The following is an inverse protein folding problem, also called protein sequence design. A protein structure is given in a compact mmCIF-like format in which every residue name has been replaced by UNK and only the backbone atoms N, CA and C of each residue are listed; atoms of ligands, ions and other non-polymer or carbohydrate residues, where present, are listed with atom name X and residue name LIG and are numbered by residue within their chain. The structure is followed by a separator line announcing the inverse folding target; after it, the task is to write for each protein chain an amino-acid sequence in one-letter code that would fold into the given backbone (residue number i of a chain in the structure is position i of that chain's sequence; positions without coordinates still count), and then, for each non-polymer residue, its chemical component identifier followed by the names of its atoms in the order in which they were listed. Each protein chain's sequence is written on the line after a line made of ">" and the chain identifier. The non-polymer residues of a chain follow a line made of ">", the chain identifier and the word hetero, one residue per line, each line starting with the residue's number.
data_IF_160999920018
#
_entry.id   IF_160999920018
#
_cell.length_a   1.000
_cell.length_b   1.000
_cell.length_c   1.000
_cell.angle_alpha   90.00
_cell.angle_beta   90.00
_cell.angle_gamma   90.00
#
_symmetry.space_group_name_H-M   'P 1'
#
loop_
_entity.id
_entity.type
_entity.pdbx_description
1 polymer ?
#
# COMPACT_ATOMS: atom_id res chain seq x y z
N UNK A 1 18.92 -5.17 -17.91
CA UNK A 1 19.46 -4.93 -16.58
C UNK A 1 18.50 -3.84 -15.98
N UNK A 2 18.19 -4.48 -14.79
CA UNK A 2 17.35 -3.32 -14.00
C UNK A 2 17.96 -3.34 -12.54
N UNK A 3 17.27 -1.81 -12.22
CA UNK A 3 18.01 -1.18 -10.70
C UNK A 3 16.99 -0.90 -9.60
N UNK A 4 16.39 -1.78 -8.71
CA UNK A 4 15.59 -1.14 -7.89
C UNK A 4 16.08 -0.19 -6.83
N UNK A 5 15.49 1.03 -6.91
CA UNK A 5 15.41 1.87 -5.85
C UNK A 5 14.63 2.03 -4.36
N UNK A 6 14.69 2.21 -3.23
CA UNK A 6 13.96 1.32 -2.13
C UNK A 6 14.15 2.10 -1.32
N UNK A 7 13.17 2.32 -0.31
CA UNK A 7 13.52 3.16 0.50
C UNK A 7 13.61 2.54 2.04
N UNK A 8 14.53 2.90 3.04
CA UNK A 8 14.57 1.87 3.94
C UNK A 8 13.59 2.59 5.16
N UNK A 9 12.92 1.63 5.43
CA UNK A 9 11.89 2.04 6.52
C UNK A 9 11.03 2.97 6.45
N UNK A 10 10.17 2.95 4.95
CA UNK A 10 9.82 4.51 4.47
C UNK A 10 9.13 5.09 5.51
N UNK A 11 8.15 5.16 6.51
CA UNK A 11 7.38 5.76 7.14
C UNK A 11 7.90 6.30 8.14
N UNK A 12 8.81 5.69 8.67
CA UNK A 12 9.60 5.64 9.71
C UNK A 12 10.72 7.02 9.21
N UNK A 13 11.31 6.82 7.96
CA UNK A 13 12.15 7.91 7.43
C UNK A 13 11.41 9.15 7.06
N UNK A 14 10.15 9.06 6.52
CA UNK A 14 9.73 9.86 5.92
C UNK A 14 9.04 10.80 7.26
N UNK A 15 8.83 10.38 8.11
CA UNK A 15 8.87 11.05 10.36
C UNK A 15 10.27 11.93 10.38
N UNK A 16 11.43 11.08 9.51
CA UNK A 16 12.19 11.63 10.20
C UNK A 16 12.94 13.28 8.77
N UNK A 17 12.46 13.15 7.75
CA UNK A 17 12.48 14.16 6.88
C UNK A 17 12.10 15.58 7.66
N UNK A 18 11.31 16.08 8.43
CA UNK A 18 11.58 17.28 9.07
C UNK A 18 11.72 16.75 10.34
N UNK A 19 12.56 15.98 10.88
CA UNK A 19 12.61 15.92 12.55
C UNK A 19 14.02 15.18 12.41
N UNK A 20 15.19 15.75 12.16
CA UNK A 20 16.61 15.53 12.11
C UNK A 20 16.99 15.34 13.62
N UNK A 21 16.30 15.44 14.33
CA UNK A 21 16.71 15.26 16.06
C UNK A 21 16.41 13.67 16.27
N UNK A 22 15.35 13.27 15.74
CA UNK A 22 14.75 11.56 15.59
C UNK A 22 15.74 10.88 14.46
N UNK A 23 16.83 11.49 13.67
CA UNK A 23 18.18 10.26 13.03
C UNK A 23 18.83 9.55 14.50
N UNK A 24 18.57 8.09 13.86
CA UNK A 24 19.61 7.25 14.49
C UNK A 24 18.88 7.09 16.13
N UNK A 25 17.95 7.34 16.13
CA UNK A 25 16.60 7.18 17.27
C UNK A 25 15.64 5.28 16.91
N UNK A 26 15.18 4.75 17.87
CA UNK A 26 13.93 3.85 17.66
C UNK A 26 12.66 4.87 17.22
N UNK A 27 11.96 4.56 15.70
CA UNK A 27 10.94 4.65 15.89
C UNK A 27 10.11 3.57 15.02
N UNK A 28 8.94 3.90 15.46
CA UNK A 28 7.93 2.69 14.49
C UNK A 28 6.75 3.65 14.35
N UNK A 29 5.61 3.45 13.31
CA UNK A 29 4.54 3.91 12.56
C UNK A 29 3.32 3.33 12.71
N UNK A 30 2.75 2.95 12.90
CA UNK A 30 0.89 2.95 13.39
C UNK A 30 0.46 2.58 12.08
N UNK A 31 -0.70 1.67 12.23
CA UNK A 31 -1.21 1.45 10.68
C UNK A 31 -2.63 2.78 11.54
N UNK A 32 -3.71 2.73 10.57
CA UNK A 32 -4.99 3.44 11.22
C UNK A 32 -5.54 3.11 12.67
N UNK A 33 -6.15 3.86 12.91
CA UNK A 33 -6.87 3.65 14.65
C UNK A 33 -5.56 3.12 15.55
N UNK A 34 -4.43 4.13 15.55
CA UNK A 34 -3.19 3.58 16.25
C UNK A 34 -3.25 1.56 16.00
N UNK A 35 -3.68 1.15 15.50
CA UNK A 35 -3.93 -0.31 15.91
C UNK A 35 -2.42 -1.16 15.79
N UNK A 36 -1.89 -1.09 14.83
CA UNK A 36 -0.70 -2.04 14.91
C UNK A 36 0.93 -1.58 14.24
N UNK A 37 1.83 -2.48 14.37
CA UNK A 37 3.22 -1.73 13.84
C UNK A 37 3.04 -2.30 12.34
N UNK A 38 3.24 -0.78 11.22
CA UNK A 38 2.67 -0.72 10.11
C UNK A 38 4.46 -0.34 9.25
N UNK A 39 5.45 -0.10 10.36
CA UNK A 39 6.95 0.51 10.17
C UNK A 39 7.24 0.22 11.15
N UNK A 40 9.08 -0.30 11.21
CA UNK A 40 9.69 0.14 12.12
C UNK A 40 11.31 0.36 11.49
N UNK A 41 11.98 1.01 11.92
CA UNK A 41 13.53 1.01 11.70
C UNK A 41 14.70 0.44 12.13
N UNK A 42 15.66 0.11 12.03
CA UNK A 42 16.41 -0.87 12.34
C UNK A 42 16.62 -0.45 13.52
N UNK A 43 16.63 0.19 14.64
CA UNK A 43 16.85 0.86 15.72
C UNK A 43 15.98 0.67 16.41
N UNK A 44 14.46 0.78 16.23
CA UNK A 44 13.46 -0.25 17.38
C UNK A 44 13.20 -2.06 16.81
N UNK A 45 13.77 -2.27 15.96
CA UNK A 45 14.00 -3.65 15.62
C UNK A 45 14.95 -4.09 17.00
N UNK A 46 16.13 -3.54 16.91
CA UNK A 46 17.12 -3.96 17.76
C UNK A 46 16.72 -3.39 19.30
N UNK A 47 15.80 -2.69 19.76
CA UNK A 47 15.28 -2.27 20.93
C UNK A 47 14.34 -3.55 21.15
N UNK A 48 14.11 -4.72 20.00
CA UNK A 48 13.10 -5.93 20.42
C UNK A 48 11.72 -5.42 19.97
N UNK A 49 11.41 -4.44 18.81
CA UNK A 49 10.30 -4.17 18.79
C UNK A 49 9.82 -5.07 17.14
N UNK A 50 8.85 -5.91 17.47
CA UNK A 50 8.55 -6.52 16.24
C UNK A 50 7.77 -5.49 15.53
N UNK A 51 7.39 -6.00 13.97
CA UNK A 51 6.91 -5.43 12.91
C UNK A 51 5.49 -6.49 13.15
N UNK A 52 4.34 -5.73 12.77
CA UNK A 52 2.97 -6.26 12.57
C UNK A 52 1.95 -6.81 14.04
N UNK A 53 2.76 -6.31 15.16
CA UNK A 53 2.28 -6.69 16.29
C UNK A 53 1.46 -5.86 16.66
N UNK A 54 0.10 -6.15 17.54
CA UNK A 54 -0.63 -4.94 18.25
C UNK A 54 0.08 -4.04 19.06
N UNK A 55 -0.48 -2.60 18.72
CA UNK A 55 0.79 -1.43 19.30
C UNK A 55 0.26 -1.55 20.95
N UNK A 56 -1.25 -1.81 21.15
CA UNK A 56 -1.29 -2.40 22.82
C UNK A 56 -0.53 -2.89 23.62
N UNK A 57 -0.11 -4.42 22.96
CA UNK A 57 1.05 -4.89 23.42
C UNK A 57 1.86 -4.98 23.50
N UNK A 58 2.81 -4.08 23.31
CA UNK A 58 3.89 -3.42 23.06
C UNK A 58 4.42 -1.63 23.57
N UNK A 59 3.01 -1.70 23.97
CA UNK A 59 3.28 0.06 24.72
C UNK A 59 4.12 0.41 25.73
N UNK A 60 4.16 -0.44 26.32
CA UNK A 60 4.59 -0.75 27.99
C UNK A 60 6.30 -0.75 27.17
N UNK A 61 6.88 -1.74 26.89
CA UNK A 61 7.67 -1.84 26.63
C UNK A 61 8.53 -0.68 25.05
N UNK A 62 7.88 0.04 24.30
CA UNK A 62 8.24 1.42 23.90
C UNK A 62 8.64 2.10 24.51
N UNK A 63 8.01 2.63 25.59
CA UNK A 63 8.10 3.42 26.65
C UNK A 63 9.21 3.26 27.09
N UNK A 64 9.45 1.89 27.82
CA UNK A 64 10.31 1.45 28.82
C UNK A 64 11.85 1.81 28.04
N UNK A 65 11.58 1.74 26.62
CA UNK A 65 13.27 1.86 25.14
C UNK A 65 13.40 2.95 24.65
N UNK A 66 12.34 3.93 25.25
CA UNK A 66 12.52 5.03 24.33
C UNK A 66 12.02 5.77 22.83
N UNK A 67 10.93 4.27 22.58
CA UNK A 67 10.89 4.52 20.86
C UNK A 67 9.89 5.49 21.09
N UNK A 68 10.11 6.75 19.43
CA UNK A 68 9.26 7.30 19.14
C UNK A 68 8.16 6.68 17.91
N UNK A 69 6.97 6.89 18.56
CA UNK A 69 5.32 6.48 18.58
C UNK A 69 4.96 7.47 17.35
N UNK A 70 4.61 7.15 16.20
CA UNK A 70 3.74 8.40 15.23
C UNK A 70 2.44 7.33 14.88
N UNK A 71 1.87 8.12 14.89
CA UNK A 71 0.01 7.54 13.90
C UNK A 71 0.53 7.69 12.37
N UNK A 72 -0.02 6.55 11.62
CA UNK A 72 0.07 7.11 10.10
C UNK A 72 0.01 8.51 9.43
N UNK A 73 0.81 9.09 9.12
CA UNK A 73 0.86 10.42 8.28
C UNK A 73 0.90 10.23 6.98
N UNK A 74 -0.38 9.40 6.08
CA UNK A 74 -0.13 9.01 4.70
C UNK A 74 -0.32 10.38 3.74
N UNK A 75 -0.54 11.36 4.43
CA UNK A 75 -0.77 12.52 3.07
C UNK A 75 0.91 13.02 3.15
N UNK A 76 1.44 12.95 3.67
CA UNK A 76 2.97 13.41 4.11
C UNK A 76 3.69 12.31 3.40
N UNK A 77 3.42 11.08 3.79
CA UNK A 77 3.73 9.47 2.91
C UNK A 77 3.94 10.06 1.62
N UNK A 78 2.36 10.32 0.82
CA UNK A 78 2.46 10.39 -0.34
C UNK A 78 2.88 11.43 -0.93
N UNK A 79 2.98 12.28 -0.89
CA UNK A 79 3.87 13.65 -0.87
C UNK A 79 5.25 13.40 -1.00
N UNK A 80 5.89 12.90 0.04
CA UNK A 80 7.65 12.28 -0.16
C UNK A 80 7.72 10.88 -0.91
N UNK A 81 6.88 10.50 -1.12
CA UNK A 81 6.57 9.02 -2.10
C UNK A 81 6.93 9.89 -3.29
N UNK A 82 6.18 10.74 -3.68
CA UNK A 82 6.13 11.63 -5.21
C UNK A 82 7.32 12.01 -4.97
N UNK A 83 7.84 13.06 -4.50
CA UNK A 83 8.82 13.69 -4.89
C UNK A 83 9.94 12.72 -5.07
N UNK A 84 10.52 11.75 -4.33
CA UNK A 84 11.32 10.84 -4.34
C UNK A 84 10.91 10.09 -5.77
N UNK A 85 10.01 9.41 -6.21
CA UNK A 85 9.72 8.96 -7.56
C UNK A 85 9.83 9.73 -8.55
N UNK A 86 9.78 11.32 -8.74
CA UNK A 86 10.26 11.97 -9.07
C UNK A 86 12.09 12.32 -9.30
N UNK A 87 12.22 12.07 -8.12
CA UNK A 87 13.95 11.89 -8.15
C UNK A 87 14.61 10.93 -9.26
N UNK A 88 13.59 9.93 -8.83
CA UNK A 88 14.40 8.60 -9.23
C UNK A 88 13.99 8.59 -10.65
N UNK A 89 13.22 9.05 -11.25
CA UNK A 89 12.82 9.07 -12.71
C UNK A 89 13.35 9.60 -13.74
N UNK A 90 14.65 10.05 -12.98
CA UNK A 90 15.26 11.38 -13.51
C UNK A 90 16.68 10.58 -14.17
N UNK A 91 16.89 9.37 -13.41
CA UNK A 91 17.89 8.08 -14.07
C UNK A 91 17.94 7.25 -14.74
N UNK A 92 16.59 7.37 -15.48
CA UNK A 92 16.52 6.49 -17.01
C UNK A 92 14.88 6.89 -17.29
N UNK A 93 15.00 6.75 -18.61
CA UNK A 93 13.25 6.99 -19.33
C UNK A 93 12.35 5.97 -18.74
N UNK A 94 12.64 5.11 -18.80
CA UNK A 94 11.59 3.43 -18.21
C UNK A 94 11.65 3.62 -16.57
N UNK A 95 10.90 3.63 -16.15
CA UNK A 95 10.97 3.55 -14.60
C UNK A 95 9.24 3.36 -14.54
N UNK A 96 9.62 2.61 -13.32
CA UNK A 96 8.25 1.71 -13.07
C UNK A 96 8.12 1.39 -11.44
N UNK A 97 7.12 2.50 -11.28
CA UNK A 97 6.67 2.78 -9.52
C UNK A 97 5.83 1.30 -8.94
N UNK A 98 6.78 0.66 -8.39
CA UNK A 98 6.11 -0.44 -7.90
C UNK A 98 4.96 -0.64 -6.80
N UNK A 99 5.44 0.60 -5.46
CA UNK A 99 4.86 0.81 -4.59
C UNK A 99 5.14 1.74 -3.80
N UNK A 100 4.92 3.15 -2.57
CA UNK A 100 4.74 3.92 -2.45
C UNK A 100 6.10 4.39 -2.02
N UNK A 101 7.00 3.19 -1.75
CA UNK A 101 8.70 3.01 -1.24
C UNK A 101 9.46 2.88 -2.22
N UNK A 102 9.21 2.26 -3.48
CA UNK A 102 9.94 1.08 -4.29
C UNK A 102 9.63 1.56 -5.77
N UNK A 103 10.87 2.04 -6.74
CA UNK A 103 10.12 1.77 -7.90
C UNK A 103 12.00 1.10 -8.68
N UNK A 104 11.61 0.25 -10.21
CA UNK A 104 12.05 -0.15 -10.92
C UNK A 104 12.60 0.90 -11.94
N UNK A 105 13.85 0.75 -12.40
CA UNK A 105 14.26 1.87 -13.46
C UNK A 105 14.91 0.57 -14.33
N UNK A 106 14.81 0.62 -15.65
CA UNK A 106 15.30 -0.17 -16.66
C UNK A 106 16.45 0.55 -17.45
N UNK A 107 17.59 0.02 -17.27
CA UNK A 107 18.94 0.27 -18.36
C UNK A 107 18.75 -0.09 -19.43
N UNK A 108 18.06 -0.97 -20.11
CA UNK A 108 17.72 -1.89 -21.19
C UNK A 108 18.37 -0.95 -22.03
N UNK A 109 18.19 0.73 -22.69
CA UNK A 109 17.96 0.73 -23.75
C UNK A 109 19.37 2.24 -23.29
N UNK A 110 19.72 2.41 -22.04
CA UNK A 110 20.72 3.38 -21.37
C UNK A 110 22.02 2.69 -20.95
N UNK A 111 22.30 1.33 -20.75
CA UNK A 111 23.49 1.01 -20.39
C UNK A 111 24.55 1.23 -21.07
N UNK A 112 24.75 1.54 -22.37
CA UNK A 112 26.32 1.69 -22.89
C UNK A 112 26.26 3.32 -22.47
N UNK A 113 25.12 4.24 -22.29
CA UNK A 113 25.54 5.40 -21.92
C UNK A 113 26.30 5.24 -20.64
N UNK A 114 26.07 4.44 -19.42
CA UNK A 114 26.06 4.59 -18.39
C UNK A 114 27.35 4.09 -18.22
N UNK A 115 28.65 4.60 -17.32
CA UNK A 115 30.33 4.56 -17.71
C UNK A 115 30.44 3.46 -16.31
N UNK A 116 29.44 3.51 -15.26
CA UNK A 116 29.34 2.32 -14.22
C UNK A 116 28.48 2.19 -13.17
N UNK A 117 28.07 1.23 -13.06
CA UNK A 117 26.37 1.20 -12.67
C UNK A 117 26.67 1.25 -11.02
N UNK A 118 27.79 0.74 -10.42
CA UNK A 118 27.85 1.19 -8.97
C UNK A 118 27.45 2.75 -8.66
N UNK A 119 28.71 3.51 -9.55
CA UNK A 119 28.61 4.42 -9.70
C UNK A 119 27.19 5.65 -9.65
N UNK A 120 26.62 4.85 -10.75
CA UNK A 120 24.92 5.27 -10.66
C UNK A 120 24.12 5.23 -9.85
N UNK A 121 24.63 4.05 -8.84
CA UNK A 121 23.79 3.52 -7.98
C UNK A 121 24.07 4.43 -6.54
N UNK A 122 24.87 4.64 -6.20
CA UNK A 122 25.44 5.88 -5.25
C UNK A 122 24.84 7.38 -6.12
N UNK A 123 25.31 7.86 -7.31
CA UNK A 123 24.43 8.92 -7.75
C UNK A 123 23.06 9.15 -7.40
N UNK A 124 22.18 7.81 -7.51
CA UNK A 124 20.33 7.84 -7.29
C UNK A 124 20.62 8.23 -5.81
N UNK A 125 21.08 7.53 -4.91
CA UNK A 125 20.88 7.37 -3.60
C UNK A 125 21.34 9.07 -3.01
N UNK A 126 22.53 9.41 -3.24
CA UNK A 126 22.59 10.43 -3.18
C UNK A 126 21.94 11.64 -3.69
N UNK A 127 21.39 11.78 -4.80
CA UNK A 127 20.32 12.84 -4.93
C UNK A 127 19.05 12.48 -4.52
N UNK A 128 18.41 11.60 -4.29
CA UNK A 128 17.71 11.51 -3.01
C UNK A 128 17.64 11.47 -1.86
N UNK A 129 18.80 11.35 -1.18
CA UNK A 129 18.97 12.11 0.26
C UNK A 129 18.82 13.22 0.36
N UNK A 130 19.88 14.14 -0.68
CA UNK A 130 20.06 15.72 -1.01
C UNK A 130 18.08 16.66 -1.04
N UNK A 131 17.53 15.98 -2.02
CA UNK A 131 16.28 16.76 -2.38
C UNK A 131 15.17 16.24 -1.61
N UNK A 132 14.76 15.00 -1.16
CA UNK A 132 13.79 14.06 -0.12
C UNK A 132 14.56 14.25 1.20
N UNK A 133 15.74 13.83 1.15
CA UNK A 133 16.19 13.55 2.45
C UNK A 133 15.65 12.04 3.11
N UNK A 134 15.08 11.10 2.44
CA UNK A 134 14.89 9.92 2.43
C UNK A 134 16.33 8.60 1.86
N UNK A 135 16.53 7.80 3.11
CA UNK A 135 17.62 6.89 2.84
C UNK A 135 17.26 5.65 2.31
N UNK A 136 17.65 5.50 0.94
CA UNK A 136 17.49 4.60 -0.19
C UNK A 136 18.60 3.36 -0.39
N UNK A 137 17.83 2.48 -0.81
CA UNK A 137 18.95 1.47 -1.17
C UNK A 137 18.97 1.12 -2.81
N UNK A 138 20.05 0.46 -3.48
CA UNK A 138 19.69 0.13 -5.17
C UNK A 138 20.38 -1.44 -4.87
N UNK A 139 19.88 -1.86 -5.88
CA UNK A 139 20.08 -2.89 -6.34
C UNK A 139 19.78 -3.34 -7.37
N UNK A 140 21.26 -3.07 -8.26
CA UNK A 140 21.30 -3.87 -9.66
C UNK A 140 21.58 -5.28 -10.38
N UNK A 141 20.48 -5.57 -11.22
CA UNK A 141 20.88 -7.15 -11.83
C UNK A 141 20.06 -7.14 -13.27
N UNK A 142 20.06 -8.30 -13.91
CA UNK A 142 19.50 -8.62 -15.22
C UNK A 142 18.26 -8.85 -15.09
N UNK A 143 17.85 -9.11 -13.64
CA UNK A 143 15.99 -9.37 -13.96
C UNK A 143 15.77 -8.85 -12.59
N UNK A 144 14.35 -8.68 -12.17
CA UNK A 144 13.62 -7.91 -11.71
C UNK A 144 13.70 -8.34 -10.75
N UNK A 145 13.33 -9.90 -10.23
CA UNK A 145 13.93 -10.94 -9.25
C UNK A 145 15.17 -11.12 -8.46
N UNK A 146 15.83 -10.13 -9.30
CA UNK A 146 17.61 -10.56 -8.84
C UNK A 146 17.76 -9.14 -8.31
N UNK A 147 17.29 -8.11 -8.93
CA UNK A 147 17.19 -6.84 -8.47
C UNK A 147 16.74 -6.27 -7.07
N UNK A 148 15.62 -7.05 -6.61
CA UNK A 148 15.04 -7.02 -5.68
C UNK A 148 16.10 -8.13 -4.17
N UNK A 149 16.83 -9.00 -4.78
CA UNK A 149 17.43 -9.91 -4.31
C UNK A 149 18.86 -8.77 -4.04
N UNK A 150 19.53 -8.50 -4.75
CA UNK A 150 20.14 -7.04 -4.31
C UNK A 150 20.01 -5.96 -3.71
N UNK A 151 19.17 -5.67 -4.08
CA UNK A 151 18.62 -4.29 -3.32
C UNK A 151 18.55 -4.75 -1.74
N UNK A 152 18.05 -6.16 -1.32
CA UNK A 152 18.19 -6.89 0.22
C UNK A 152 19.72 -6.95 0.41
N UNK A 153 20.58 -7.70 -0.54
CA UNK A 153 21.47 -7.44 0.03
C UNK A 153 22.51 -6.10 0.37
N UNK A 154 22.52 -5.12 -0.50
CA UNK A 154 22.35 -3.94 -0.25
C UNK A 154 21.81 -2.94 0.83
N UNK A 155 20.97 -3.70 1.62
CA UNK A 155 20.49 -3.63 2.91
C UNK A 155 21.08 -3.92 4.30
N UNK A 156 21.40 -5.18 3.93
CA UNK A 156 21.78 -5.81 5.00
C UNK A 156 23.14 -5.80 5.30
N UNK A 157 24.42 -6.15 3.77
CA UNK A 157 25.73 -6.38 3.89
C UNK A 157 26.19 -4.81 3.92
N UNK A 158 27.02 -4.83 4.95
CA UNK A 158 27.77 -3.58 5.10
C UNK A 158 28.83 -2.99 3.83
N UNK A 159 29.47 -3.96 3.28
CA UNK A 159 30.71 -4.27 2.11
C UNK A 159 29.61 -3.19 0.96
N UNK A 160 28.53 -3.34 0.78
CA UNK A 160 27.64 -2.93 -0.65
C UNK A 160 27.79 -1.52 0.02
N UNK A 161 27.92 -0.76 0.78
CA UNK A 161 27.45 0.69 1.22
C UNK A 161 26.22 1.07 0.81
N UNK A 162 24.83 0.33 1.02
CA UNK A 162 23.71 0.57 0.64
C UNK A 162 23.48 0.62 -1.15
N UNK A 163 24.69 0.45 -2.03
CA UNK A 163 24.17 -0.48 -3.43
C UNK A 163 25.22 -1.46 -3.77
N UNK A 164 24.39 -2.75 -4.19
CA UNK A 164 24.69 -3.89 -4.64
C UNK A 164 24.40 -3.92 -6.18
N UNK A 165 25.56 -4.16 -6.80
CA UNK A 165 25.30 -4.09 -8.36
C UNK A 165 25.50 -5.88 -8.34
N UNK A 166 25.01 -6.98 -8.81
CA UNK A 166 24.88 -8.13 -8.89
C UNK A 166 25.51 -8.21 -10.33
N UNK A 167 26.95 -8.16 -10.51
CA UNK A 167 28.18 -8.16 -11.91
C UNK A 167 27.91 -9.70 -12.62
N UNK A 168 28.04 -10.63 -11.66
CA UNK A 168 28.29 -12.06 -11.60
C UNK A 168 27.56 -12.94 -11.07
N UNK A 169 27.98 -14.51 -11.43
CA UNK A 169 27.43 -15.90 -11.28
C UNK A 169 27.44 -15.79 -10.21
N UNK A 170 29.39 -15.68 -9.66
CA UNK A 170 29.89 -16.08 -8.79
C UNK A 170 29.05 -15.55 -7.10
N UNK A 171 29.32 -14.11 -7.42
CA UNK A 171 28.73 -13.19 -6.63
C UNK A 171 27.20 -13.58 -6.24
N UNK A 172 25.97 -13.73 -7.40
CA UNK A 172 25.05 -13.98 -7.37
C UNK A 172 24.82 -15.16 -6.49
N UNK A 173 25.25 -16.48 -6.50
CA UNK A 173 25.25 -17.51 -6.07
C UNK A 173 25.64 -17.51 -4.62
N UNK A 174 26.89 -16.49 -4.25
CA UNK A 174 27.84 -15.98 -2.76
C UNK A 174 26.00 -15.09 -1.85
N UNK A 175 25.33 -14.16 -2.70
CA UNK A 175 24.04 -13.76 -1.97
C UNK A 175 22.67 -14.35 -1.95
N UNK A 176 22.64 -15.56 -2.60
CA UNK A 176 21.78 -16.01 -3.23
C UNK A 176 21.55 -17.44 -2.05
N UNK A 177 22.77 -17.61 -1.18
CA UNK A 177 23.22 -18.54 -0.22
C UNK A 177 23.29 -18.31 0.95
N UNK A 178 23.24 -17.28 1.43
CA UNK A 178 22.80 -16.47 2.45
C UNK A 178 21.21 -15.72 3.11
N UNK A 179 20.71 -15.81 1.70
CA UNK A 179 19.09 -15.77 1.64
C UNK A 179 18.55 -16.88 2.22
N UNK A 180 17.05 -16.67 2.86
CA UNK A 180 16.05 -17.74 3.07
C UNK A 180 15.71 -17.56 2.00
N UNK A 181 14.81 -18.84 1.26
CA UNK A 181 13.82 -18.92 0.39
C UNK A 181 12.82 -18.40 0.78
N UNK A 182 12.19 -17.85 1.80
CA UNK A 182 11.06 -17.05 2.04
C UNK A 182 11.48 -15.74 1.93
N UNK A 183 12.99 -15.58 1.84
CA UNK A 183 12.85 -13.58 1.71
C UNK A 183 12.88 -13.32 0.44
N UNK A 184 12.53 -14.66 -0.57
CA UNK A 184 12.59 -13.88 -1.98
C UNK A 184 11.21 -13.37 -2.65
N UNK A 185 11.13 -12.80 -3.54
CA UNK A 185 10.09 -11.89 -4.19
C UNK A 185 9.12 -13.06 -4.32
N UNK A 186 7.65 -12.93 -4.44
CA UNK A 186 6.60 -13.91 -4.47
C UNK A 186 6.32 -15.00 -3.31
N UNK A 187 7.64 -15.44 -2.93
CA UNK A 187 7.74 -16.64 -1.49
C UNK A 187 7.46 -16.03 -0.33
N UNK A 188 5.19 -16.72 -0.17
CA UNK A 188 4.88 -15.96 1.21
C UNK A 188 4.88 -17.45 1.97
N UNK A 189 4.75 -16.83 3.65
CA UNK A 189 4.62 -17.52 4.39
C UNK A 189 4.15 -19.33 4.06
N UNK A 190 3.10 -19.59 3.10
CA UNK A 190 2.85 -20.46 3.39
C UNK A 190 3.40 -21.29 2.00
N UNK A 191 4.24 -21.02 1.12
CA UNK A 191 5.02 -21.29 0.16
C UNK A 191 6.19 -21.53 1.19
N UNK A 192 6.84 -20.92 1.78
CA UNK A 192 7.84 -21.15 2.53
C UNK A 192 7.96 -21.97 2.97
N UNK A 193 7.03 -22.54 4.35
CA UNK A 193 6.15 -23.74 5.06
C UNK A 193 6.60 -25.16 3.62
N UNK A 194 5.97 -25.37 2.77
CA UNK A 194 5.91 -26.18 1.62
C UNK A 194 7.58 -26.45 1.07
N UNK A 195 8.26 -25.49 1.05
CA UNK A 195 9.82 -25.16 0.65
C UNK A 195 10.70 -25.95 1.31
N UNK A 196 10.28 -25.64 3.05
CA UNK A 196 10.71 -26.34 3.92
C UNK A 196 10.38 -27.97 3.91
N UNK A 197 9.28 -28.49 3.62
CA UNK A 197 8.95 -29.65 3.70
C UNK A 197 9.73 -30.27 2.54
N UNK A 198 10.14 -29.50 1.63
CA UNK A 198 11.26 -30.31 0.28
C UNK A 198 12.48 -29.78 0.35
N UNK A 199 13.18 -29.55 2.31
CA UNK A 199 14.16 -29.46 2.22
C UNK A 199 15.31 -28.37 1.78
N UNK A 200 14.12 -27.07 0.99
CA UNK A 200 14.59 -26.08 0.59
C UNK A 200 14.97 -25.16 1.60
N UNK A 201 15.88 -24.25 1.78
CA UNK A 201 15.75 -23.61 2.80
C UNK A 201 16.44 -22.29 2.31
N UNK A 202 17.36 -22.15 1.35
CA UNK A 202 17.53 -20.60 0.70
C UNK A 202 17.30 -20.82 -0.41
N UNK A 203 17.70 -19.53 -1.13
CA UNK A 203 17.49 -18.58 -1.96
C UNK A 203 17.91 -19.76 -3.16
N UNK A 204 19.51 -19.82 -3.16
CA UNK A 204 20.43 -21.02 -3.48
C UNK A 204 19.56 -22.27 -4.21
N UNK A 205 18.96 -22.87 -2.94
CA UNK A 205 18.22 -24.14 -3.62
C UNK A 205 16.85 -23.83 -4.01
N UNK A 206 16.35 -22.63 -4.20
CA UNK A 206 15.46 -22.55 -4.73
C UNK A 206 15.65 -22.36 -6.09
N UNK A 207 16.60 -21.81 -6.50
CA UNK A 207 17.40 -21.65 -7.64
C UNK A 207 17.45 -22.96 -8.39
N UNK A 208 17.82 -23.76 -7.65
CA UNK A 208 18.58 -24.92 -8.17
C UNK A 208 17.32 -25.59 -8.75
N UNK A 209 16.28 -25.09 -7.84
CA UNK A 209 15.04 -26.48 -8.53
C UNK A 209 14.68 -26.47 -9.59
N UNK A 210 14.08 -27.50 -10.47
CA UNK A 210 13.70 -27.88 -12.22
C UNK A 210 12.37 -26.89 -12.21
N UNK A 211 12.51 -26.03 -13.30
CA UNK A 211 11.33 -25.01 -13.64
C UNK A 211 9.91 -25.49 -13.26
N UNK A 212 10.09 -27.11 -14.05
CA UNK A 212 9.11 -27.83 -14.77
C UNK A 212 7.88 -28.25 -13.24
N UNK A 213 8.99 -28.23 -11.90
CA UNK A 213 8.46 -29.09 -10.73
C UNK A 213 8.14 -27.78 -10.09
N UNK A 214 8.92 -26.59 -10.18
CA UNK A 214 7.97 -25.16 -9.47
C UNK A 214 6.81 -25.38 -9.99
N UNK A 215 6.11 -25.15 -11.14
CA UNK A 215 5.38 -24.77 -11.71
C UNK A 215 4.10 -26.09 -11.30
N UNK A 216 4.62 -27.08 -11.39
CA UNK A 216 3.92 -28.72 -11.00
C UNK A 216 3.34 -28.79 -9.45
N UNK A 217 4.46 -27.85 -8.46
CA UNK A 217 3.93 -28.21 -7.23
C UNK A 217 3.11 -27.02 -6.69
N UNK A 218 3.62 -25.84 -7.56
CA UNK A 218 3.10 -24.37 -7.07
C UNK A 218 2.45 -23.48 -8.08
N UNK A 219 2.98 -23.07 -8.65
CA UNK A 219 2.39 -22.10 -10.31
C UNK A 219 3.12 -21.38 -11.04
N UNK A 220 2.72 -21.24 -12.06
CA UNK A 220 3.69 -20.95 -12.96
C UNK A 220 4.52 -19.35 -12.67
N UNK A 221 3.94 -18.50 -11.39
CA UNK A 221 4.93 -17.68 -10.93
C UNK A 221 5.85 -17.94 -10.25
N UNK A 222 5.59 -19.45 -9.52
CA UNK A 222 7.28 -19.56 -9.29
C UNK A 222 7.90 -20.48 -9.82
N UNK A 223 7.17 -21.04 -10.94
CA UNK A 223 8.24 -21.21 -11.97
C UNK A 223 9.37 -19.88 -12.98
N UNK A 224 8.17 -19.16 -13.06
CA UNK A 224 9.17 -17.76 -13.30
C UNK A 224 9.91 -17.12 -12.58
N UNK A 225 9.63 -17.07 -10.99
CA UNK A 225 10.38 -17.06 -10.11
C UNK A 225 12.08 -17.99 -10.26
N UNK A 226 11.89 -18.90 -10.23
CA UNK A 226 13.42 -19.73 -10.45
C UNK A 226 13.56 -19.12 -11.85
N UNK A 227 13.19 -19.24 -13.07
CA UNK A 227 13.93 -18.74 -13.77
C UNK A 227 14.65 -17.44 -13.65
N UNK A 228 13.74 -16.45 -12.90
CA UNK A 228 14.56 -15.13 -12.80
C UNK A 228 15.78 -14.99 -12.16
N UNK A 229 15.42 -16.16 -10.63
CA UNK A 229 16.53 -16.15 -10.03
C UNK A 229 18.00 -16.83 -10.37
N UNK A 230 17.87 -17.64 -11.64
CA UNK A 230 18.71 -18.26 -12.81
C UNK A 230 19.24 -17.09 -14.07
N UNK A 231 18.69 -15.96 -13.47
CA UNK A 231 19.51 -14.78 -15.03
C UNK A 231 18.41 -15.21 -16.54
N UNK A 232 17.23 -15.47 -16.17
CA UNK A 232 16.22 -15.89 -17.21
C UNK A 232 15.34 -14.72 -17.20
N UNK A 233 15.12 -13.58 -17.90
CA UNK A 233 14.38 -12.48 -17.86
C UNK A 233 12.66 -13.33 -17.96
N UNK A 234 11.92 -13.28 -17.18
CA UNK A 234 10.83 -14.20 -16.78
C UNK A 234 9.25 -12.77 -16.70
N UNK A 235 10.00 -11.83 -16.12
CA UNK A 235 8.58 -10.93 -15.51
C UNK A 235 8.69 -9.74 -16.17
N UNK A 236 7.97 -9.22 -16.89
CA UNK A 236 7.70 -7.96 -17.47
C UNK A 236 6.14 -6.98 -16.93
N UNK A 237 6.49 -5.42 -16.84
CA UNK A 237 5.74 -4.63 -16.91
C UNK A 237 4.26 -4.73 -17.38
N UNK A 238 3.17 -4.36 -16.70
CA UNK A 238 1.98 -4.32 -17.38
C UNK A 238 2.18 -2.85 -18.16
N UNK A 239 2.03 -2.75 -19.39
CA UNK A 239 2.09 -1.10 -19.98
C UNK A 239 1.20 -0.66 -19.83
N UNK A 240 -0.10 -1.06 -19.59
CA UNK A 240 -1.16 -0.33 -18.92
C UNK A 240 -1.72 -1.24 -17.68
N UNK A 241 -1.93 -0.74 -16.00
CA UNK A 241 -2.58 -1.48 -15.12
C UNK A 241 -3.82 -1.90 -15.92
N UNK A 242 -4.80 -3.18 -15.88
CA UNK A 242 -5.84 -3.48 -15.98
C UNK A 242 -6.88 -2.37 -15.23
N UNK A 243 -7.83 -1.88 -15.39
CA UNK A 243 -8.74 -1.61 -14.30
C UNK A 243 -9.07 -2.39 -13.15
N UNK A 244 -9.33 -2.40 -12.25
CA UNK A 244 -10.10 -2.81 -11.18
C UNK A 244 -11.43 -3.80 -11.47
N UNK A 245 -11.21 -4.93 -11.42
CA UNK A 245 -12.56 -5.62 -11.08
C UNK A 245 -13.73 -5.35 -10.13
N UNK A 246 -13.20 -4.82 -9.18
CA UNK A 246 -14.30 -4.43 -7.73
C UNK A 246 -13.29 -2.98 -7.03
N UNK A 247 -14.84 -2.29 -6.78
CA UNK A 247 -13.64 -1.21 -5.79
C UNK A 247 -14.04 -0.90 -4.48
N UNK A 248 -13.52 -1.18 -3.74
CA UNK A 248 -13.64 -1.46 -1.93
C UNK A 248 -13.59 -0.15 -1.40
N UNK A 249 -14.28 0.51 -0.20
CA UNK A 249 -14.37 1.82 0.73
C UNK A 249 -14.46 0.88 1.98
N UNK A 250 -13.13 0.84 2.36
CA UNK A 250 -13.67 -0.07 4.00
C UNK A 250 -12.97 0.77 5.02
N UNK A 251 -13.26 0.31 6.28
CA UNK A 251 -12.47 1.07 7.37
C UNK A 251 -12.94 0.24 8.77
N UNK A 252 -11.64 0.10 9.37
CA UNK A 252 -11.99 -0.09 11.11
C UNK A 252 -12.64 1.04 11.58
N UNK A 253 -13.45 1.12 12.59
CA UNK A 253 -13.90 2.62 13.15
C UNK A 253 -13.08 2.90 14.48
N UNK A 254 -12.74 3.69 15.27
CA UNK A 254 -11.83 4.39 16.22
C UNK A 254 -12.57 4.06 17.24
N UNK A 255 -13.92 4.58 17.21
CA UNK A 255 -14.88 4.01 18.31
C UNK A 255 -15.91 3.65 17.76
N UNK A 256 -16.16 2.57 18.39
CA UNK A 256 -17.41 1.31 18.30
C UNK A 256 -18.69 1.84 18.07
N UNK A 257 -19.50 1.25 16.63
CA UNK A 257 -20.60 2.02 16.40
C UNK A 257 -21.33 1.38 17.35
N UNK A 258 -22.46 2.16 18.12
CA UNK A 258 -23.55 0.99 18.57
C UNK A 258 -25.29 1.78 18.27
N UNK A 259 -25.19 2.62 17.41
CA UNK A 259 -26.24 3.42 17.30
C UNK A 259 -26.38 3.69 15.35
N UNK A 260 -28.00 3.16 15.31
CA UNK A 260 -28.29 3.46 13.57
C UNK A 260 -27.24 4.12 12.78
N UNK A 261 -27.87 5.66 13.63
CA UNK A 261 -27.63 6.21 12.51
C UNK A 261 -26.20 7.02 11.95
N UNK A 262 -25.48 6.72 13.32
CA UNK A 262 -23.57 6.40 13.39
C UNK A 262 -23.59 5.15 12.17
N UNK A 263 -24.26 4.49 12.07
CA UNK A 263 -23.99 3.09 10.83
C UNK A 263 -24.42 3.59 9.84
N UNK A 264 -25.59 4.25 9.71
CA UNK A 264 -26.14 4.93 8.01
C UNK A 264 -24.96 5.84 7.64
N UNK A 265 -24.31 6.67 8.93
CA UNK A 265 -23.06 7.86 8.31
C UNK A 265 -22.34 7.27 7.53
N UNK A 266 -21.89 6.49 8.88
CA UNK A 266 -20.47 5.67 8.37
C UNK A 266 -20.24 5.12 7.13
N UNK A 267 -21.19 4.12 6.79
CA UNK A 267 -22.00 3.69 5.35
C UNK A 267 -22.01 4.65 3.93
N UNK A 268 -22.73 5.51 4.80
CA UNK A 268 -23.14 6.72 3.06
C UNK A 268 -21.28 7.92 2.96
N UNK A 269 -20.34 7.53 4.13
CA UNK A 269 -18.97 8.31 3.71
C UNK A 269 -18.61 6.87 2.61
N UNK A 270 -18.72 5.66 3.49
CA UNK A 270 -17.65 4.61 2.25
C UNK A 270 -18.71 4.74 1.37
N UNK A 271 -19.87 4.61 1.06
CA UNK A 271 -20.52 4.67 -0.84
C UNK A 271 -19.75 5.96 -1.60
N UNK A 272 -19.81 7.29 -0.71
CA UNK A 272 -19.24 8.17 -1.42
C UNK A 272 -17.71 8.28 -2.37
N UNK A 273 -17.12 7.58 -1.45
CA UNK A 273 -15.59 7.56 -1.50
C UNK A 273 -15.13 6.08 -2.49
N UNK A 274 -16.46 5.27 -2.53
CA UNK A 274 -16.51 4.31 -3.61
C UNK A 274 -17.07 4.37 -4.73
N UNK A 275 -17.86 5.26 -4.60
CA UNK A 275 -18.23 6.19 -6.07
C UNK A 275 -17.24 6.91 -6.87
N UNK A 276 -16.39 7.83 -6.26
CA UNK A 276 -15.61 8.64 -6.89
C UNK A 276 -14.36 7.74 -7.28
N UNK A 277 -13.78 6.89 -6.47
CA UNK A 277 -13.51 5.81 -7.17
C UNK A 277 -13.46 5.27 -8.56
N UNK A 278 -14.66 4.39 -8.25
CA UNK A 278 -15.60 4.16 -9.64
C UNK A 278 -15.76 4.88 -10.76
N UNK A 279 -16.13 6.58 -10.53
CA UNK A 279 -15.88 7.74 -11.70
C UNK A 279 -14.37 7.79 -12.31
N UNK A 280 -12.97 8.01 -11.16
CA UNK A 280 -12.11 8.02 -11.65
C UNK A 280 -12.00 7.10 -12.76
N UNK A 281 -12.10 5.62 -12.55
CA UNK A 281 -11.74 4.84 -13.24
C UNK A 281 -12.63 4.41 -14.27
N UNK A 282 -13.31 5.94 -14.74
CA UNK A 282 -14.92 5.33 -16.04
C UNK A 282 -15.29 4.16 -15.92
N UNK A 283 -15.36 3.76 -14.80
CA UNK A 283 -16.51 2.14 -13.92
C UNK A 283 -18.01 2.86 -13.52
N UNK A 284 -19.27 1.79 -13.84
CA UNK A 284 -20.09 2.07 -13.32
C UNK A 284 -20.07 0.24 -12.32
N UNK A 285 -21.44 0.53 -11.55
CA UNK A 285 -21.43 -0.81 -11.44
C UNK A 285 -23.04 -1.29 -11.20
N UNK A 286 -22.84 -2.70 -11.06
CA UNK A 286 -24.86 -3.30 -10.99
C UNK A 286 -24.86 -3.99 -9.55
N UNK A 287 -23.80 -4.50 -8.72
CA UNK A 287 -23.69 -5.54 -7.82
C UNK A 287 -23.35 -4.27 -6.70
N UNK A 288 -23.87 -3.66 -5.31
CA UNK A 288 -23.03 -2.86 -4.01
C UNK A 288 -23.34 -3.76 -3.11
N UNK A 289 -22.18 -4.27 -2.58
CA UNK A 289 -22.60 -5.27 -1.45
C UNK A 289 -21.65 -4.25 -0.30
N UNK A 290 -22.36 -3.88 0.75
CA UNK A 290 -22.36 -3.74 2.02
C UNK A 290 -22.36 -4.50 3.28
N UNK A 291 -21.40 -4.37 4.19
CA UNK A 291 -20.79 -5.36 5.42
C UNK A 291 -20.95 -4.34 6.60
N UNK A 292 -20.73 -5.04 7.98
CA UNK A 292 -20.83 -4.16 8.69
C UNK A 292 -20.59 -5.59 10.26
N UNK A 293 -19.23 -5.38 10.78
CA UNK A 293 -18.94 -6.68 11.63
C UNK A 293 -18.39 -5.51 13.15
N UNK A 294 -18.54 -7.00 14.26
CA UNK A 294 -17.81 -6.61 15.18
C UNK A 294 -16.18 -6.76 15.07
N UNK A 295 -15.83 -7.03 16.17
CA UNK A 295 -13.95 -7.48 16.21
C UNK A 295 -14.45 -8.95 16.15
N UNK A 296 -13.53 -9.38 15.53
CA UNK A 296 -13.40 -11.10 15.79
C UNK A 296 -12.71 -11.76 16.94
N UNK A 297 -12.23 -10.88 17.74
CA UNK A 297 -11.91 -10.85 18.95
C UNK A 297 -12.89 -10.54 20.32
N UNK A 298 -14.08 -10.27 19.58
CA UNK A 298 -14.97 -9.80 20.86
C UNK A 298 -15.71 -11.47 21.06
N UNK A 299 -16.78 -11.62 22.00
CA UNK A 299 -16.80 -12.90 22.78
C UNK A 299 -17.97 -13.57 21.69
N UNK A 300 -18.48 -12.53 21.18
CA UNK A 300 -19.47 -13.04 20.30
C UNK A 300 -19.30 -12.49 19.15
N UNK A 301 -18.21 -13.06 18.10
CA UNK A 301 -17.66 -12.56 16.79
C UNK A 301 -19.15 -12.44 15.42
N UNK A 302 -19.72 -11.59 14.74
CA UNK A 302 -20.49 -11.29 13.94
C UNK A 302 -20.77 -10.37 13.08
N UNK A 303 -21.31 -10.77 11.98
CA UNK A 303 -20.91 -10.08 10.68
C UNK A 303 -22.39 -10.08 9.93
N UNK A 304 -22.53 -9.07 9.50
CA UNK A 304 -23.81 -8.74 8.68
C UNK A 304 -23.32 -8.47 7.15
N UNK A 305 -24.23 -8.97 5.75
CA UNK A 305 -23.87 -8.35 4.39
C UNK A 305 -25.14 -8.64 4.35
N UNK A 306 -25.33 -7.46 2.95
CA UNK A 306 -26.59 -7.07 2.48
C UNK A 306 -25.51 -6.86 1.06
N UNK A 307 -26.67 -7.01 0.13
CA UNK A 307 -26.24 -6.87 -1.46
C UNK A 307 -27.45 -6.40 -2.24
N UNK A 308 -27.41 -5.10 -2.90
CA UNK A 308 -27.88 -4.31 -3.39
C UNK A 308 -27.75 -4.57 -5.29
N UNK A 309 -28.66 -4.79 -5.93
CA UNK A 309 -28.23 -4.56 -7.37
C UNK A 309 -29.44 -3.44 -7.55
N UNK A 310 -28.32 -3.06 -8.53
CA UNK A 310 -29.49 -2.11 -9.21
C UNK A 310 -29.67 -2.20 -10.85
N UNK A 311 -31.15 -1.97 -11.06
CA UNK A 311 -31.38 -2.63 -12.73
C UNK A 311 -30.45 -1.92 -13.59
N UNK A 312 -29.74 -0.68 -13.51
CA UNK A 312 -28.97 -0.11 -14.58
C UNK A 312 -27.86 0.30 -14.04
N UNK A 313 -26.11 0.50 -14.94
CA UNK A 313 -25.16 0.30 -13.78
C UNK A 313 -24.88 1.87 -13.03
N UNK A 314 -24.78 2.37 -12.55
CA UNK A 314 -24.76 3.18 -11.34
C UNK A 314 -22.82 3.56 -11.28
N UNK A 315 -22.77 4.73 -11.10
CA UNK A 315 -21.53 5.42 -10.35
C UNK A 315 -22.24 6.52 -9.72
N UNK A 316 -23.22 6.96 -9.45
CA UNK A 316 -23.93 8.29 -8.91
C UNK A 316 -24.04 8.08 -7.44
N UNK A 317 -23.46 8.89 -6.80
CA UNK A 317 -23.38 8.49 -5.03
C UNK A 317 -24.48 8.94 -4.11
N UNK A 318 -25.87 9.57 -4.76
CA UNK A 318 -26.74 9.63 -4.46
C UNK A 318 -27.72 8.10 -4.79
N UNK A 319 -27.48 7.95 -6.13
CA UNK A 319 -28.13 6.38 -6.27
C UNK A 319 -27.88 5.58 -5.37
N UNK A 320 -26.43 5.27 -5.22
CA UNK A 320 -25.62 4.48 -4.50
C UNK A 320 -26.13 4.85 -3.26
N UNK A 321 -26.14 5.71 -2.18
CA UNK A 321 -26.49 6.08 -1.06
C UNK A 321 -27.93 5.62 -0.54
N UNK A 322 -28.81 5.79 -1.86
CA UNK A 322 -30.66 5.36 -1.56
C UNK A 322 -30.33 3.91 -1.63
N UNK A 323 -29.49 3.22 -2.57
CA UNK A 323 -29.73 1.53 -2.22
C UNK A 323 -28.98 1.19 -1.04
N UNK A 324 -28.24 1.91 -0.49
CA UNK A 324 -27.61 1.76 0.85
C UNK A 324 -28.20 1.94 2.00
N UNK A 325 -28.98 2.98 2.00
CA UNK A 325 -29.78 3.10 3.38
C UNK A 325 -31.10 1.74 2.98
N UNK A 326 -31.90 2.00 1.94
CA UNK A 326 -33.18 0.94 1.77
C UNK A 326 -32.73 -0.79 2.40
N UNK A 327 -31.30 -1.01 2.69
CA UNK A 327 -30.59 -2.54 2.67
C UNK A 327 -29.91 -1.92 4.49
N UNK A 328 -29.64 -1.17 4.32
CA UNK A 328 -28.77 -0.62 6.55
C UNK A 328 -29.62 -1.42 7.63
N UNK A 329 -30.76 -1.30 7.31
CA UNK A 329 -31.81 -2.28 8.17
C UNK A 329 -31.37 -3.42 8.64
N UNK A 330 -30.92 -4.33 7.56
CA UNK A 330 -30.49 -5.43 7.77
C UNK A 330 -28.83 -5.97 8.10
N UNK A 331 -28.36 -5.02 8.16
CA UNK A 331 -26.91 -4.85 8.94
C UNK A 331 -26.98 -4.68 10.39
N UNK A 332 -27.89 -3.51 10.64
CA UNK A 332 -28.36 -3.37 12.22
C UNK A 332 -28.49 -4.33 13.10
N UNK A 333 -28.32 -4.52 13.87
CA UNK A 333 -28.82 -5.40 15.45
C UNK A 333 -28.14 -4.69 16.57
N UNK A 334 -29.16 -4.65 17.46
CA UNK A 334 -29.14 -3.77 18.88
C UNK A 334 -28.42 -4.78 19.74
N UNK A 335 -27.14 -4.04 20.36
CA UNK A 335 -26.40 -4.46 21.16
C UNK A 335 -25.40 -4.85 20.68
N UNK A 336 -25.26 -4.59 19.26
CA UNK A 336 -23.60 -4.90 18.33
C UNK A 336 -22.72 -4.03 18.69
N UNK A 337 -21.22 -3.92 18.76
CA UNK A 337 -20.67 -2.88 18.82
C UNK A 337 -19.72 -3.20 17.46
N UNK A 338 -20.16 -2.50 16.84
CA UNK A 338 -19.86 -2.37 15.33
C UNK A 338 -18.17 -1.96 14.77
N UNK A 339 -16.83 -2.60 14.50
CA UNK A 339 -15.55 -2.25 14.20
C UNK A 339 -15.40 -1.90 12.87
N UNK A 340 -15.99 -3.43 12.02
CA UNK A 340 -15.52 -2.59 10.75
C UNK A 340 -16.97 -2.48 9.98
N UNK A 341 -16.63 -1.90 9.13
CA UNK A 341 -17.83 -1.30 7.72
C UNK A 341 -17.02 -0.80 6.63
N UNK A 342 -18.08 -1.21 5.39
CA UNK A 342 -17.11 -0.75 4.20
C UNK A 342 -18.39 -1.00 3.09
N UNK A 343 -18.33 -0.85 2.13
CA UNK A 343 -18.58 -0.62 1.08
C UNK A 343 -17.81 -1.73 -0.18
N UNK A 344 -18.23 -2.51 -1.08
CA UNK A 344 -17.72 -2.83 -1.93
C UNK A 344 -18.86 -2.87 -3.42
N UNK A 345 -17.98 -2.51 -4.69
CA UNK A 345 -18.40 -1.89 -6.01
C UNK A 345 -18.06 -3.32 -6.51
N UNK A 346 -18.85 -4.66 -6.85
CA UNK A 346 -18.39 -5.52 -7.37
C UNK A 346 -18.43 -6.34 -8.90
N UNK A 347 -19.38 -5.69 -9.67
CA UNK A 347 -19.60 -6.05 -11.02
C UNK A 347 -19.62 -4.93 -11.73
N UNK A 348 -18.30 -4.23 -11.47
CA UNK A 348 -18.01 -2.94 -12.06
C UNK A 348 -18.33 -3.28 -14.18
N UNK A 349 -18.93 -2.23 -14.20
CA UNK A 349 -18.92 -1.89 -15.81
C UNK A 349 -18.50 -1.06 -16.71
N UNK A 350 -17.72 -1.04 -17.52
CA UNK A 350 -16.93 0.03 -18.25
C UNK A 350 -17.81 1.52 -18.55
N UNK A 351 -17.90 2.23 -18.40
CA UNK A 351 -18.81 3.33 -18.45
C UNK A 351 -18.83 3.57 -20.10
N UNK A 352 -17.89 3.33 -21.05
CA UNK A 352 -17.79 3.18 -22.41
C UNK A 352 -18.49 2.56 -23.23
N UNK A 353 -18.85 1.06 -22.69
CA UNK A 353 -19.31 -0.20 -22.84
C UNK A 353 -20.74 -0.26 -22.13
N UNK A 354 -21.41 0.64 -21.60
CA UNK A 354 -22.51 0.65 -20.64
C UNK A 354 -23.80 0.68 -21.63
N UNK A 355 -24.25 -0.92 -21.51
CA UNK A 355 -25.82 -1.00 -22.59
C UNK A 355 -26.93 0.02 -21.62
N UNK A 356 -27.56 0.35 -22.64
CA UNK A 356 -28.41 1.46 -21.72
C UNK A 356 -30.01 0.23 -21.56
N UNK A 357 -30.60 0.63 -20.56
CA UNK A 357 -32.33 -0.26 -19.88
C UNK A 357 -33.23 0.86 -20.91
N UNK A 358 -34.06 -0.29 -21.52
CA UNK A 358 -34.83 0.22 -22.16
C UNK A 358 -36.20 1.00 -21.06
N UNK A 359 -36.21 0.27 -20.00
CA UNK A 359 -37.30 0.27 -18.98
C UNK A 359 -37.20 1.14 -17.88
N UNK A 360 -35.35 1.35 -17.70
CA UNK A 360 -35.26 2.06 -16.39
C UNK A 360 -34.43 3.16 -16.65
N UNK A 361 -34.89 4.12 -17.49
CA UNK A 361 -33.94 5.42 -17.74
C UNK A 361 -33.11 6.04 -16.44
N UNK A 362 -31.50 6.28 -17.15
CA UNK A 362 -30.84 6.39 -16.01
C UNK A 362 -30.97 7.76 -15.26
N UNK A 363 -31.39 8.07 -13.89
CA UNK A 363 -31.60 9.05 -13.02
C UNK A 363 -30.66 9.85 -12.63
N UNK A 364 -29.57 9.36 -13.10
CA UNK A 364 -28.14 9.86 -12.88
C UNK A 364 -27.79 10.96 -13.38
N UNK A 365 -27.20 12.29 -12.98
CA UNK A 365 -27.16 13.34 -13.47
C UNK A 365 -25.61 13.43 -13.12
N UNK A 366 -24.70 13.14 -15.13
CA UNK A 366 -23.19 13.31 -14.72
C UNK A 366 -22.50 14.33 -14.30
N UNK A 367 -23.02 15.34 -14.73
CA UNK A 367 -22.68 16.67 -14.50
C UNK A 367 -22.80 17.31 -13.15
N UNK A 368 -23.69 17.04 -12.53
CA UNK A 368 -23.86 17.00 -11.05
C UNK A 368 -22.27 16.04 -10.50
N UNK A 369 -22.74 14.63 -11.07
CA UNK A 369 -21.29 13.83 -9.53
C UNK A 369 -19.88 14.80 -10.43
N UNK A 370 -19.59 14.68 -11.71
CA UNK A 370 -18.46 15.42 -12.14
C UNK A 370 -18.19 17.01 -11.33
N UNK A 371 -19.19 17.92 -11.14
CA UNK A 371 -19.54 19.05 -10.25
C UNK A 371 -18.68 18.57 -8.86
N UNK A 372 -19.49 18.15 -7.88
CA UNK A 372 -19.29 17.73 -6.98
C UNK A 372 -18.02 16.67 -6.95
N UNK A 373 -17.21 16.27 -7.55
CA UNK A 373 -15.87 15.46 -7.82
C UNK A 373 -14.82 16.58 -7.86
N UNK A 374 -14.97 17.59 -8.98
CA UNK A 374 -13.79 18.72 -9.11
C UNK A 374 -14.06 20.04 -7.91
N UNK A 375 -14.80 19.97 -7.39
CA UNK A 375 -15.31 20.78 -5.94
C UNK A 375 -14.08 19.99 -5.07
N UNK A 376 -14.26 18.56 -4.52
CA UNK A 376 -13.81 17.96 -3.55
C UNK A 376 -11.90 17.84 -3.99
N UNK A 377 -12.35 18.26 -5.03
CA UNK A 377 -10.55 17.66 -6.10
C UNK A 377 -9.45 19.01 -5.76
N UNK A 378 -10.49 20.29 -5.76
CA UNK A 378 -9.78 21.33 -5.73
C UNK A 378 -9.71 21.86 -4.33
N UNK A 379 -10.40 21.34 -3.77
CA UNK A 379 -10.79 22.45 -2.31
C UNK A 379 -10.58 21.56 -0.99
N UNK A 380 -9.92 20.16 -1.30
CA UNK A 380 -10.19 18.77 -0.29
C UNK A 380 -11.49 18.33 0.03
N UNK A 381 -10.67 16.78 0.28
CA UNK A 381 -11.79 15.79 0.34
C UNK A 381 -12.63 16.15 1.36
N UNK A 382 -14.09 15.59 0.91
CA UNK A 382 -15.22 16.34 2.23
C UNK A 382 -15.63 17.57 2.58
N UNK A 383 -15.37 18.71 1.19
CA UNK A 383 -15.32 19.67 0.88
C UNK A 383 -17.52 19.85 0.73
N UNK A 384 -17.65 19.08 -0.32
CA UNK A 384 -19.32 18.79 0.00
C UNK A 384 -19.55 17.29 -0.27
N UNK A 385 -20.52 16.66 0.68
CA UNK A 385 -20.72 15.36 0.94
C UNK A 385 -22.32 15.72 0.48
N UNK A 386 -22.84 13.94 1.04
CA UNK A 386 -24.27 13.94 0.59
C UNK A 386 -24.26 14.09 2.16
N UNK A 387 -25.91 14.77 2.75
CA UNK A 387 -25.75 15.08 3.97
C UNK A 387 -26.21 14.11 5.06
N UNK A 388 -26.64 12.54 4.36
CA UNK A 388 -26.40 11.03 4.82
C UNK A 388 -24.98 11.01 5.23
N UNK A 389 -24.14 11.21 4.99
CA UNK A 389 -23.33 11.29 5.54
C UNK A 389 -22.69 11.55 7.00
N UNK A 390 -23.58 12.24 7.47
CA UNK A 390 -23.32 13.14 9.09
C UNK A 390 -22.23 14.41 9.13
N UNK A 391 -21.75 15.33 9.58
CA UNK A 391 -21.61 16.53 9.66
C UNK A 391 -20.41 15.94 10.74
N UNK A 392 -20.63 15.47 11.78
CA UNK A 392 -19.77 14.90 13.14
C UNK A 392 -19.61 13.58 12.93
N UNK A 393 -17.91 13.27 12.94
CA UNK A 393 -17.96 11.82 12.48
C UNK A 393 -16.85 11.45 13.55
N UNK A 394 -18.15 10.73 14.75
CA UNK A 394 -17.48 9.94 16.17
C UNK A 394 -16.62 8.57 16.24
N UNK A 395 -17.01 8.07 14.91
CA UNK A 395 -16.01 7.11 14.59
C UNK A 395 -14.91 7.17 13.23
N UNK A 396 -14.32 8.33 13.63
CA UNK A 396 -13.86 8.84 12.90
C UNK A 396 -11.97 8.05 13.43
N UNK A 397 -11.14 7.98 11.79
CA UNK A 397 -10.38 7.04 12.24
C UNK A 397 -9.34 7.95 13.83
N UNK A 398 -9.04 7.25 14.36
CA UNK A 398 -7.81 7.58 15.87
C UNK A 398 -6.38 7.64 15.17
N UNK A 399 -5.65 8.67 15.59
CA UNK A 399 -4.32 9.51 15.13
C UNK A 399 -3.94 10.06 15.83
N UNK A 400 -3.85 9.59 17.27
CA UNK A 400 -3.55 10.33 18.47
C UNK A 400 -1.89 11.04 18.73
N UNK A 401 -0.95 10.19 17.82
CA UNK A 401 0.56 10.29 17.80
C UNK A 401 0.36 10.91 16.38
N UNK A 402 -0.28 11.83 16.02
CA UNK A 402 0.08 11.94 14.40
C UNK A 402 1.15 13.17 14.37
N UNK A 403 2.28 13.37 13.67
CA UNK A 403 3.04 14.09 13.47
C UNK A 403 2.55 15.37 12.54
N UNK A 404 2.89 16.66 13.01
CA UNK A 404 2.38 17.72 12.42
C UNK A 404 2.37 18.02 10.75
N UNK A 405 1.91 18.29 9.61
CA UNK A 405 1.35 17.78 8.50
C UNK A 405 1.83 18.31 7.27
N UNK A 406 3.57 18.18 7.56
CA UNK A 406 4.30 19.39 7.56
C UNK A 406 4.48 20.25 5.67
N UNK A 407 4.00 19.35 4.78
CA UNK A 407 3.84 19.25 3.36
C UNK A 407 2.22 19.39 2.84
N UNK A 408 1.41 19.67 3.84
CA UNK A 408 -0.14 19.31 3.47
C UNK A 408 -0.78 20.05 4.51
N UNK A 409 -0.18 20.79 5.01
CA UNK A 409 -0.94 22.01 5.63
C UNK A 409 -0.19 22.95 6.12
N UNK A 410 -0.16 24.18 6.23
CA UNK A 410 0.44 25.68 6.05
C UNK A 410 1.14 25.78 7.60
N UNK A 411 -0.07 26.01 8.10
CA UNK A 411 0.02 26.19 9.88
C UNK A 411 1.63 25.13 10.30
N UNK A 412 1.67 23.78 9.73
CA UNK A 412 2.45 22.38 10.18
C UNK A 412 3.87 22.83 9.41
N UNK A 413 4.30 24.04 8.61
CA UNK A 413 5.79 24.14 8.06
C UNK A 413 6.46 24.77 9.01
N UNK A 414 7.63 24.22 9.37
CA UNK A 414 8.42 24.36 10.18
C UNK A 414 8.98 25.76 10.37
N UNK A 415 9.07 26.52 11.25
CA UNK A 415 9.55 27.71 11.62
C UNK A 415 10.49 27.70 11.57
N UNK A 416 11.87 28.22 11.25
CA UNK A 416 13.15 28.18 11.52
C UNK A 416 13.50 29.75 11.99
N UNK A 417 13.14 29.37 13.36
CA UNK A 417 13.59 30.68 13.98
C UNK A 417 14.99 30.93 13.94
N UNK A 418 15.50 32.07 13.27
CA UNK A 418 16.67 32.48 12.96
C UNK A 418 17.14 33.25 14.38
#
# INVERSE_FOLDING_TARGET
>A
MFALVDANSFYCSAEQVFRPDWRGKPVIVLSNNDGCIVAANRQAKEAGIEKFLPYFQVKELCTRRGVIVCSSNYELYADLSSKMMNIIGRFAPEQHIYSIDESFLSFKNTYPAIKCLQTQGQLIRRAVWKEARLAVCVGIAETLTLAKIANHAAKKIRHYQGVCFMSNEQERISILKQLSAGDVWGIGRRISKKLELMNIHTAYQLACMPPMLARKRFSIEIERTVRELNGQACKAWDEARADKKQIFSTRSVGERITDYESLLQALSKHVGIAAAKARKQGSTCKTMMIFASNSPHDEQPVSYKAIVHFPSSTNCTIELTQGMSGAASQLFREGTRYYKIGIGLIDLVSEAYNQLDLFNPQRANPALMHTLDSINHRYGSDTVFLAAQGIEHRWAMRRELLTPQYTTKWLSVPCIKC
#
